data_IF_535659546291
#
_entry.id   IF_535659546291
#
_cell.length_a   1.000
_cell.length_b   1.000
_cell.length_c   1.000
_cell.angle_alpha   90.00
_cell.angle_beta   90.00
_cell.angle_gamma   90.00
#
_symmetry.space_group_name_H-M   'P 1'
#
loop_
_entity.id
_entity.type
_entity.pdbx_description
1 polymer ?
#
# COMPACT_ATOMS: atom_id res chain seq x y z
N UNK A 1 5.65 -25.92 4.31
CA UNK A 1 6.08 -24.97 5.36
C UNK A 1 5.22 -23.76 6.20
N UNK A 2 5.01 -23.75 7.14
CA UNK A 2 4.13 -22.65 7.97
C UNK A 2 5.13 -21.55 8.41
N UNK A 3 4.94 -20.32 7.35
CA UNK A 3 5.35 -19.03 7.52
C UNK A 3 5.02 -18.92 9.05
N UNK A 4 6.49 -18.90 9.92
CA UNK A 4 6.18 -18.62 11.28
C UNK A 4 5.85 -16.83 11.52
N UNK A 5 4.74 -16.28 10.58
CA UNK A 5 5.35 -15.29 10.43
C UNK A 5 3.52 -14.06 11.60
N UNK A 6 3.78 -14.67 12.60
CA UNK A 6 2.85 -13.66 13.83
C UNK A 6 2.85 -12.54 13.99
N UNK A 7 1.83 -11.66 13.05
CA UNK A 7 1.73 -10.52 12.92
C UNK A 7 0.97 -9.75 13.79
N UNK A 8 1.25 -8.99 14.69
CA UNK A 8 0.77 -7.72 15.78
C UNK A 8 1.06 -6.60 15.60
N UNK A 9 0.14 -6.29 14.59
CA UNK A 9 0.60 -4.81 13.88
C UNK A 9 -0.48 -3.24 14.34
N UNK A 10 -0.30 -2.32 14.19
CA UNK A 10 -0.52 -1.28 14.16
C UNK A 10 -0.68 -0.65 13.33
N UNK A 11 -1.69 -0.08 12.38
CA UNK A 11 -1.66 0.92 11.17
C UNK A 11 -0.88 2.14 11.87
N UNK A 12 0.03 2.82 11.83
CA UNK A 12 0.33 4.10 11.85
C UNK A 12 0.25 5.09 10.40
N UNK A 13 -0.98 5.92 10.82
CA UNK A 13 -1.53 6.67 9.90
C UNK A 13 -1.53 8.19 10.13
N UNK A 14 -0.80 8.55 9.02
CA UNK A 14 -1.62 9.95 9.20
C UNK A 14 -2.11 10.99 8.07
N UNK A 15 -3.08 11.11 8.16
CA UNK A 15 -3.23 12.02 6.23
C UNK A 15 -3.12 13.21 6.06
N UNK A 16 -2.33 13.99 6.59
CA UNK A 16 -1.80 15.10 6.08
C UNK A 16 -0.37 14.66 6.62
N UNK A 17 0.67 13.91 6.36
CA UNK A 17 1.82 13.80 6.38
C UNK A 17 2.86 15.51 6.86
N UNK A 18 2.44 16.43 5.87
CA UNK A 18 3.75 17.63 5.71
C UNK A 18 3.14 18.54 7.05
N UNK A 19 1.78 18.60 7.69
CA UNK A 19 1.43 19.47 8.35
C UNK A 19 1.57 19.01 9.62
N UNK A 20 1.43 17.55 10.24
CA UNK A 20 0.39 17.40 11.27
C UNK A 20 1.82 16.00 11.55
N UNK A 21 2.82 15.77 10.80
CA UNK A 21 3.61 14.73 10.84
C UNK A 21 4.82 15.21 12.12
N UNK A 22 5.03 14.55 13.26
CA UNK A 22 5.94 15.13 14.25
C UNK A 22 6.83 13.99 14.38
N UNK A 23 7.96 13.80 14.01
CA UNK A 23 8.95 12.45 13.98
C UNK A 23 9.07 12.26 15.43
N UNK A 24 9.24 12.97 16.69
CA UNK A 24 9.54 12.87 18.21
C UNK A 24 7.68 12.13 18.59
N UNK A 25 7.14 13.22 18.68
CA UNK A 25 5.61 12.21 18.80
C UNK A 25 5.11 10.59 18.24
N UNK A 26 5.91 11.19 16.79
CA UNK A 26 5.35 9.39 16.47
C UNK A 26 6.43 8.12 16.96
N UNK A 27 7.89 8.28 17.05
CA UNK A 27 9.11 7.30 17.89
C UNK A 27 8.11 7.32 19.11
N UNK A 28 7.47 8.41 20.00
CA UNK A 28 6.73 8.32 21.20
C UNK A 28 5.91 7.35 21.14
N UNK A 29 4.97 7.15 20.35
CA UNK A 29 3.76 6.49 19.72
C UNK A 29 4.19 4.94 19.59
N UNK A 30 5.28 4.96 18.87
CA UNK A 30 5.66 3.55 18.98
C UNK A 30 6.27 3.04 20.00
N UNK A 31 6.58 3.71 20.87
CA UNK A 31 7.24 3.27 22.09
C UNK A 31 5.81 2.53 22.97
N UNK A 32 4.65 4.06 23.06
CA UNK A 32 3.38 3.27 23.62
C UNK A 32 3.05 1.56 23.38
N UNK A 33 2.74 1.94 21.85
CA UNK A 33 2.25 0.68 21.32
C UNK A 33 3.03 -0.53 21.89
N UNK A 34 4.34 -0.55 21.50
CA UNK A 34 4.97 -1.62 22.01
C UNK A 34 4.95 -1.91 23.94
N UNK A 35 5.01 -0.86 24.31
CA UNK A 35 4.95 -1.25 25.77
C UNK A 35 3.31 -1.75 25.83
N UNK A 36 2.59 -1.30 25.58
CA UNK A 36 0.95 -1.00 26.05
C UNK A 36 0.26 -2.29 25.28
N UNK A 37 0.25 -2.45 23.79
CA UNK A 37 -0.09 -3.36 22.95
C UNK A 37 0.99 -4.75 22.69
N UNK A 38 1.80 -4.30 23.22
CA UNK A 38 2.87 -5.78 22.88
C UNK A 38 2.59 -6.27 21.25
N UNK A 39 3.19 -5.18 20.81
CA UNK A 39 3.01 -5.45 19.32
C UNK A 39 4.61 -6.06 18.85
N UNK A 40 4.69 -6.42 17.91
CA UNK A 40 5.89 -7.39 16.84
C UNK A 40 5.99 -6.67 15.44
N UNK A 41 5.33 -5.64 15.03
CA UNK A 41 5.25 -5.12 14.04
C UNK A 41 4.44 -3.63 13.53
N UNK A 42 4.81 -3.13 12.77
CA UNK A 42 4.13 -1.53 12.77
C UNK A 42 4.01 -1.70 10.95
N UNK A 43 2.62 -1.11 10.71
CA UNK A 43 2.57 -0.67 9.58
C UNK A 43 2.86 0.54 9.37
N UNK A 44 3.52 1.28 8.64
CA UNK A 44 2.66 2.94 7.84
C UNK A 44 2.28 2.46 6.71
N UNK A 45 0.77 3.64 6.75
CA UNK A 45 0.01 3.60 5.79
C UNK A 45 -0.48 4.89 5.43
N UNK A 46 -0.10 4.86 4.20
CA UNK A 46 -0.29 6.56 3.21
C UNK A 46 -1.14 6.31 2.21
N UNK A 47 -1.86 6.71 1.64
CA UNK A 47 -2.94 7.62 0.66
C UNK A 47 -1.93 8.69 -0.60
N UNK A 48 -1.75 8.12 -1.41
CA UNK A 48 -1.85 9.10 -2.81
C UNK A 48 -3.26 9.19 -2.81
N UNK A 49 -3.36 9.96 -4.12
CA UNK A 49 -4.46 10.77 -4.33
C UNK A 49 -5.64 10.85 -5.93
N UNK A 50 -6.07 10.59 -5.96
CA UNK A 50 -6.63 10.78 -7.18
C UNK A 50 -8.27 11.16 -7.72
N UNK A 51 -8.65 12.42 -8.30
CA UNK A 51 -9.48 13.54 -8.32
C UNK A 51 -10.95 12.68 -8.10
N UNK A 52 -11.26 11.22 -9.08
CA UNK A 52 -12.68 10.29 -9.37
C UNK A 52 -12.00 9.54 -9.16
N UNK A 53 -13.06 8.37 -8.95
CA UNK A 53 -13.21 6.98 -9.31
C UNK A 53 -12.61 6.61 -10.64
N UNK A 54 -12.68 7.93 -12.00
CA UNK A 54 -12.30 7.28 -13.25
C UNK A 54 -11.24 8.20 -13.74
N UNK A 55 -10.39 9.10 -12.84
CA UNK A 55 -8.92 9.28 -13.14
C UNK A 55 -8.15 8.14 -12.99
N UNK A 56 -6.75 8.39 -13.98
CA UNK A 56 -5.89 7.65 -14.15
C UNK A 56 -4.87 8.41 -13.42
N UNK A 57 -4.68 9.34 -13.07
CA UNK A 57 -3.69 10.13 -12.74
C UNK A 57 -3.65 10.35 -11.52
N UNK A 58 -2.88 9.02 -10.82
CA UNK A 58 -2.31 9.57 -8.90
C UNK A 58 -1.46 10.36 -8.48
N UNK A 59 -1.63 11.37 -7.82
CA UNK A 59 -0.58 12.08 -7.03
C UNK A 59 -0.19 11.67 -6.25
N UNK A 60 1.37 10.98 -5.86
CA UNK A 60 1.86 10.14 -5.34
C UNK A 60 3.01 11.42 -4.57
N UNK A 61 3.26 12.19 -4.89
CA UNK A 61 4.03 13.52 -4.66
C UNK A 61 3.74 14.79 -4.33
N UNK A 62 2.11 14.42 -3.85
CA UNK A 62 2.02 15.67 -3.14
C UNK A 62 2.10 16.23 -1.84
N UNK A 63 1.17 16.99 -1.27
CA UNK A 63 1.99 17.42 0.16
C UNK A 63 1.31 16.51 0.91
N UNK A 64 0.67 15.84 1.00
CA UNK A 64 -0.36 14.48 1.93
C UNK A 64 0.69 13.68 1.75
N UNK A 65 1.67 13.05 1.06
CA UNK A 65 2.44 12.07 1.02
C UNK A 65 3.58 12.29 1.98
N UNK A 66 4.40 11.00 2.86
CA UNK A 66 5.63 10.89 3.64
C UNK A 66 6.64 11.67 2.94
N UNK A 67 7.20 12.57 3.25
CA UNK A 67 8.80 12.53 3.42
C UNK A 67 9.53 11.36 2.96
N UNK A 68 10.65 11.57 2.26
CA UNK A 68 11.12 9.62 2.43
C UNK A 68 12.28 9.53 3.42
N UNK A 69 12.66 10.82 3.78
CA UNK A 69 13.77 10.85 4.98
C UNK A 69 13.00 10.49 6.28
N UNK A 70 11.72 11.15 6.34
CA UNK A 70 10.71 10.96 7.49
C UNK A 70 9.91 9.58 7.74
N UNK A 71 9.93 9.03 6.76
CA UNK A 71 9.35 7.59 6.68
C UNK A 71 10.78 6.70 6.66
N UNK A 72 11.85 6.89 6.34
CA UNK A 72 12.69 5.88 6.35
C UNK A 72 13.38 5.97 7.73
N UNK A 73 13.59 7.57 8.44
CA UNK A 73 13.51 7.31 10.12
C UNK A 73 12.66 6.27 10.81
N UNK A 74 11.78 6.53 10.54
CA UNK A 74 10.29 5.61 11.14
C UNK A 74 10.83 4.43 11.00
N UNK A 75 11.19 3.94 9.78
CA UNK A 75 11.47 2.17 9.66
C UNK A 75 12.41 1.88 10.32
N UNK A 76 13.81 2.66 10.63
CA UNK A 76 15.27 2.28 11.05
C UNK A 76 14.85 2.43 12.67
N UNK A 77 14.34 3.28 13.26
CA UNK A 77 13.59 3.58 14.52
C UNK A 77 13.26 2.43 14.91
N UNK A 78 11.96 1.68 14.09
CA UNK A 78 10.87 0.72 14.44
C UNK A 78 12.09 -0.59 14.87
N UNK A 79 13.14 -1.09 13.83
CA UNK A 79 13.77 -2.11 13.09
C UNK A 79 14.77 -2.01 14.61
N UNK A 80 15.31 -0.75 15.23
CA UNK A 80 16.34 -0.81 16.03
C UNK A 80 15.78 -0.79 17.34
N UNK A 81 13.96 -1.36 17.45
CA UNK A 81 13.07 -2.09 18.40
C UNK A 81 12.71 -2.99 18.41
N UNK A 82 13.17 -3.97 17.60
CA UNK A 82 12.76 -5.18 17.23
C UNK A 82 11.56 -5.38 16.27
N UNK A 83 10.86 -4.19 16.00
CA UNK A 83 9.54 -4.42 15.13
C UNK A 83 9.59 -4.71 13.45
N UNK A 84 8.98 -5.63 13.30
CA UNK A 84 9.07 -6.13 11.63
C UNK A 84 8.22 -4.97 11.10
N UNK A 85 8.59 -4.12 9.86
CA UNK A 85 8.08 -3.01 9.16
C UNK A 85 7.43 -3.48 8.40
N UNK A 86 6.38 -2.59 8.19
CA UNK A 86 5.27 -2.92 6.70
C UNK A 86 5.06 -1.77 6.67
N UNK A 87 5.18 -1.67 4.72
CA UNK A 87 4.39 -0.53 3.89
C UNK A 87 3.33 -0.91 3.26
N UNK A 88 2.63 0.25 3.48
CA UNK A 88 0.79 0.14 2.91
C UNK A 88 0.66 1.56 1.96
N UNK A 89 1.35 1.74 1.20
CA UNK A 89 0.84 2.52 0.17
C UNK A 89 -0.60 2.53 -0.26
N UNK A 90 -1.32 3.28 -0.42
CA UNK A 90 -2.88 3.56 -0.38
C UNK A 90 -2.90 4.46 -1.43
N UNK A 91 -4.42 4.31 -2.44
CA UNK A 91 -4.90 5.20 -3.10
C UNK A 91 -6.31 5.78 -2.32
N UNK A 92 -6.64 6.65 -2.16
CA UNK A 92 -7.93 7.48 -1.78
C UNK A 92 -8.81 8.73 -3.31
N UNK A 93 -9.57 8.61 -3.20
CA UNK A 93 -10.81 9.44 -4.36
C UNK A 93 -10.78 10.74 -3.46
N UNK A 94 -10.23 11.81 -3.82
CA UNK A 94 -10.68 13.01 -3.37
C UNK A 94 -11.94 13.75 -3.21
N UNK A 95 -13.17 12.99 -4.18
CA UNK A 95 -14.17 13.75 -4.24
C UNK A 95 -15.54 12.83 -3.48
N UNK A 96 -14.82 12.01 -2.36
CA UNK A 96 -15.12 11.75 -1.51
C UNK A 96 -15.79 10.42 -1.40
N UNK A 97 -15.58 9.83 -2.91
CA UNK A 97 -16.35 8.16 -3.17
C UNK A 97 -15.10 7.52 -2.22
N UNK A 98 -15.52 5.85 -2.71
CA UNK A 98 -14.61 5.01 -1.61
C UNK A 98 -14.14 4.42 -3.10
N UNK A 99 -12.83 4.09 -2.50
CA UNK A 99 -11.38 3.49 -3.36
C UNK A 99 -11.94 2.35 -4.27
N UNK A 100 -13.29 1.91 -3.54
CA UNK A 100 -13.85 0.39 -4.32
C UNK A 100 -14.45 0.97 -5.20
N UNK A 101 -14.43 1.85 -5.80
CA UNK A 101 -15.60 2.20 -6.75
C UNK A 101 -14.77 2.40 -8.12
N UNK A 102 -13.23 2.61 -7.85
CA UNK A 102 -12.17 3.11 -9.06
C UNK A 102 -12.20 1.70 -10.16
N UNK A 103 -13.27 2.45 -11.34
CA UNK A 103 -13.45 2.05 -12.51
C UNK A 103 -13.44 2.44 -14.22
N UNK A 104 -12.99 1.40 -14.55
CA UNK A 104 -13.15 2.09 -16.57
C UNK A 104 -14.00 1.26 -16.99
N UNK A 105 -14.27 1.28 -18.14
CA UNK A 105 -14.61 0.31 -19.38
C UNK A 105 -13.80 -0.34 -19.59
N UNK A 106 -13.89 -2.24 -19.38
CA UNK A 106 -13.27 -2.91 -19.95
C UNK A 106 -13.01 -3.07 -21.14
N UNK A 107 -13.58 -2.67 -22.24
CA UNK A 107 -12.87 -2.42 -23.21
C UNK A 107 -12.09 -0.87 -23.44
N UNK A 108 -11.74 -0.74 -24.54
CA UNK A 108 -10.54 0.90 -24.60
C UNK A 108 -11.94 1.42 -25.51
N UNK A 109 -12.71 2.95 -25.39
CA UNK A 109 -13.63 3.17 -25.69
C UNK A 109 -12.62 4.62 -26.19
N UNK A 110 -12.82 5.18 -27.59
CA UNK A 110 -12.49 6.48 -27.51
C UNK A 110 -12.82 7.53 -26.42
N UNK A 111 -11.69 8.41 -26.11
CA UNK A 111 -11.49 9.50 -25.48
C UNK A 111 -12.23 9.43 -23.75
N UNK A 112 -12.18 7.81 -23.44
CA UNK A 112 -12.42 7.60 -22.25
C UNK A 112 -11.49 6.84 -21.30
N UNK A 113 -10.89 7.31 -20.03
CA UNK A 113 -9.85 6.79 -19.41
C UNK A 113 -10.16 5.41 -19.29
N UNK A 114 -8.42 4.75 -19.15
CA UNK A 114 -8.58 3.45 -19.49
C UNK A 114 -7.43 2.79 -18.28
N UNK A 115 -7.52 1.18 -18.33
CA UNK A 115 -7.38 0.30 -17.52
C UNK A 115 -5.46 0.24 -17.82
N UNK A 116 -5.01 0.74 -18.83
CA UNK A 116 -3.93 0.46 -18.98
C UNK A 116 -2.96 2.13 -18.28
N UNK A 117 -3.86 3.19 -18.65
CA UNK A 117 -3.05 4.20 -18.39
C UNK A 117 -3.22 4.57 -16.78
N UNK A 118 -4.94 4.28 -15.56
CA UNK A 118 -4.57 3.61 -14.01
C UNK A 118 -3.90 2.69 -14.02
N UNK A 119 -3.20 1.58 -14.49
CA UNK A 119 -2.25 0.98 -14.00
C UNK A 119 -0.94 1.48 -14.15
N UNK A 120 -0.38 1.98 -15.40
CA UNK A 120 0.64 2.43 -15.43
C UNK A 120 0.47 3.15 -14.32
N UNK A 121 -0.09 4.49 -13.88
CA UNK A 121 0.15 5.30 -12.89
C UNK A 121 0.40 4.63 -11.16
N UNK A 122 -0.26 3.95 -11.30
CA UNK A 122 -0.15 2.77 -10.02
C UNK A 122 0.98 1.98 -9.98
N UNK A 123 1.35 1.55 -10.77
CA UNK A 123 2.86 0.76 -11.14
C UNK A 123 4.10 1.66 -10.77
N UNK A 124 4.19 2.91 -11.23
CA UNK A 124 5.09 4.29 -11.07
C UNK A 124 5.24 4.23 -9.58
N UNK A 125 3.55 4.46 -9.04
CA UNK A 125 3.81 4.63 -7.34
C UNK A 125 4.02 3.31 -6.65
N UNK A 126 3.80 2.56 -6.85
CA UNK A 126 4.13 1.24 -6.35
C UNK A 126 5.32 0.74 -6.22
N UNK A 127 5.90 0.51 -7.01
CA UNK A 127 7.36 0.79 -7.48
C UNK A 127 8.59 1.39 -6.89
N UNK A 128 8.10 2.85 -6.73
CA UNK A 128 8.83 3.45 -6.09
C UNK A 128 9.06 3.57 -4.62
N UNK A 129 8.19 2.73 -3.88
CA UNK A 129 8.00 2.65 -2.67
C UNK A 129 8.33 1.19 -2.15
N UNK A 130 8.39 0.07 -3.38
CA UNK A 130 9.02 -1.12 -3.40
C UNK A 130 10.32 -1.29 -3.42
N UNK A 131 11.24 -0.49 -4.42
CA UNK A 131 12.24 0.16 -4.07
C UNK A 131 13.33 0.89 -2.82
N UNK A 132 12.03 1.92 -2.23
CA UNK A 132 12.56 2.13 -0.78
C UNK A 132 12.18 0.95 -0.10
N UNK A 133 11.08 0.29 -0.26
CA UNK A 133 11.12 -0.89 0.95
C UNK A 133 12.37 -2.18 0.59
N UNK A 134 12.98 -1.99 -0.31
CA UNK A 134 14.52 -2.98 -0.52
C UNK A 134 15.25 -2.49 -0.32
N UNK A 135 15.18 -0.84 -0.40
CA UNK A 135 16.64 -0.40 0.37
C UNK A 135 16.69 -0.19 1.69
N UNK A 136 15.95 -0.25 2.16
CA UNK A 136 15.50 -0.13 4.04
C UNK A 136 14.82 -1.55 4.71
N UNK A 137 15.45 -2.62 3.40
CA UNK A 137 15.02 -3.75 3.87
C UNK A 137 13.97 -4.39 5.02
N UNK A 138 12.48 -3.42 4.44
CA UNK A 138 11.33 -3.59 5.27
C UNK A 138 11.10 -5.34 4.90
N UNK A 139 10.08 -5.62 5.89
CA UNK A 139 9.56 -6.62 5.67
C UNK A 139 8.03 -7.53 4.52
N UNK A 140 7.26 -6.67 4.87
CA UNK A 140 6.62 -6.69 4.10
C UNK A 140 5.77 -5.42 3.14
N UNK A 141 5.20 -5.35 2.07
CA UNK A 141 4.95 -4.39 0.99
C UNK A 141 3.11 -4.77 0.83
N UNK A 142 1.78 -3.98 1.05
CA UNK A 142 0.88 -4.65 1.20
C UNK A 142 0.70 -3.50 -0.68
N UNK A 143 0.37 -4.27 -1.41
CA UNK A 143 0.48 -3.67 -2.82
C UNK A 143 -1.20 -3.06 -3.09
N UNK A 144 -1.96 -3.27 -2.35
CA UNK A 144 -3.52 -2.79 -2.56
C UNK A 144 -4.30 -2.53 -1.36
N UNK A 145 -5.44 -2.21 -1.42
CA UNK A 145 -6.18 -2.00 0.10
C UNK A 145 -7.66 -1.74 -0.62
N UNK A 146 -8.44 -2.27 -0.97
CA UNK A 146 -10.05 -2.26 -0.68
C UNK A 146 -10.16 -1.96 -2.72
N UNK A 147 -9.89 -2.22 -3.23
CA UNK A 147 -9.72 -2.15 -4.70
C UNK A 147 -10.72 -3.00 -5.80
N UNK A 148 -11.99 -2.75 -5.35
CA UNK A 148 -12.71 -4.17 -5.92
C UNK A 148 -13.29 -3.74 -6.71
N UNK A 149 -13.01 -2.62 -7.59
CA UNK A 149 -13.49 -2.44 -8.61
C UNK A 149 -12.54 -3.06 -9.68
N UNK A 150 -10.82 -3.34 -9.35
CA UNK A 150 -9.96 -3.85 -10.33
C UNK A 150 -9.93 -4.87 -10.27
N UNK A 151 -10.43 -6.07 -9.55
CA UNK A 151 -10.57 -7.40 -8.88
C UNK A 151 -10.13 -8.40 -9.83
N UNK A 152 -11.01 -8.01 -11.50
CA UNK A 152 -11.58 -8.72 -12.17
C UNK A 152 -10.25 -8.33 -13.40
N UNK A 153 -9.30 -7.46 -13.17
CA UNK A 153 -8.03 -7.22 -14.26
C UNK A 153 -7.14 -7.85 -13.88
N UNK A 154 -6.53 -8.97 -13.36
CA UNK A 154 -5.92 -10.35 -13.45
C UNK A 154 -4.81 -9.94 -14.06
N UNK A 155 -4.73 -10.04 -15.26
CA UNK A 155 -3.66 -9.73 -15.87
C UNK A 155 -2.24 -8.55 -15.62
N UNK A 156 -3.32 -7.08 -15.57
CA UNK A 156 -2.39 -6.37 -15.11
C UNK A 156 -1.86 -6.24 -13.81
N UNK A 157 -2.81 -6.69 -12.72
CA UNK A 157 -1.85 -7.22 -11.33
C UNK A 157 -1.04 -8.43 -11.14
N UNK A 158 -0.96 -9.11 -12.56
CA UNK A 158 0.03 -10.11 -12.28
C UNK A 158 1.05 -9.38 -13.15
N UNK A 159 1.11 -8.43 -13.99
CA UNK A 159 2.16 -7.80 -13.98
C UNK A 159 2.82 -7.05 -13.70
N UNK A 160 2.35 -6.15 -12.65
CA UNK A 160 2.53 -5.47 -11.31
C UNK A 160 3.16 -6.12 -10.53
N UNK A 161 2.73 -7.06 -10.35
CA UNK A 161 3.37 -7.78 -9.06
C UNK A 161 4.55 -8.02 -9.67
N UNK A 162 4.88 -9.04 -11.25
CA UNK A 162 6.13 -9.59 -11.23
C UNK A 162 6.93 -8.22 -11.52
N UNK A 163 6.78 -7.09 -11.90
CA UNK A 163 7.37 -5.65 -11.72
C UNK A 163 7.89 -5.04 -10.42
N UNK A 164 6.93 -6.01 -9.39
CA UNK A 164 7.61 -5.27 -8.08
C UNK A 164 8.38 -6.37 -7.75
N UNK A 165 8.55 -7.69 -7.96
CA UNK A 165 8.97 -8.97 -7.35
C UNK A 165 10.62 -8.63 -8.34
N UNK A 166 10.85 -7.71 -9.33
CA UNK A 166 12.10 -7.39 -9.58
C UNK A 166 13.21 -6.61 -9.01
N UNK A 167 12.32 -5.99 -8.00
CA UNK A 167 12.82 -4.63 -7.65
C UNK A 167 12.64 -4.97 -5.71
N UNK A 168 12.06 -5.63 -5.61
CA UNK A 168 11.46 -6.00 -3.99
C UNK A 168 11.55 -7.72 -3.79
N UNK A 169 12.34 -8.07 -2.42
CA UNK A 169 12.59 -9.76 -2.14
C UNK A 169 11.50 -9.68 -0.72
N UNK A 170 11.24 -8.96 -0.06
CA UNK A 170 10.75 -9.16 0.64
C UNK A 170 8.44 -9.52 0.38
N UNK A 171 8.06 -9.79 1.82
CA UNK A 171 6.71 -10.56 1.70
C UNK A 171 6.06 -9.35 0.77
N UNK A 172 5.02 -9.82 -0.21
CA UNK A 172 3.97 -9.35 -1.17
C UNK A 172 2.57 -9.76 -0.23
N UNK A 173 1.51 -9.00 -0.09
CA UNK A 173 0.57 -9.54 0.04
C UNK A 173 -0.82 -8.11 -0.24
N UNK A 174 -2.00 -8.21 -0.04
CA UNK A 174 -3.31 -7.51 -0.10
C UNK A 174 -4.36 -7.11 0.87
N UNK A 175 -4.59 -6.21 1.25
CA UNK A 175 -5.47 -5.62 2.17
C UNK A 175 -6.73 -6.19 1.45
N UNK A 176 -7.60 -6.99 1.55
CA UNK A 176 -8.95 -7.07 1.21
C UNK A 176 -10.00 -6.44 1.78
N UNK A 177 -10.79 -5.74 1.36
CA UNK A 177 -11.95 -5.90 2.27
C UNK A 177 -13.25 -6.76 3.02
N UNK A 178 -14.32 -6.56 3.31
CA UNK A 178 -15.23 -7.81 3.54
C UNK A 178 -15.91 -8.10 2.44
N UNK A 179 -16.01 -7.86 1.32
CA UNK A 179 -16.43 -8.33 0.21
C UNK A 179 -16.16 -8.63 -1.16
N UNK A 180 -14.64 -8.42 -0.92
CA UNK A 180 -13.53 -9.32 -1.40
C UNK A 180 -13.48 -10.36 -0.91
N UNK A 181 -13.27 -10.49 0.47
CA UNK A 181 -13.32 -11.57 1.55
C UNK A 181 -14.36 -12.58 1.16
N UNK A 182 -15.37 -12.65 0.71
CA UNK A 182 -16.05 -13.65 0.23
C UNK A 182 -16.67 -14.08 -0.93
N UNK A 183 -15.77 -13.13 -2.03
CA UNK A 183 -15.59 -14.04 -3.30
C UNK A 183 -14.86 -14.66 -2.84
N UNK A 184 -15.41 -16.00 -3.56
CA UNK A 184 -14.35 -17.27 -3.42
C UNK A 184 -13.73 -17.32 -4.70
N UNK A 185 -12.53 -16.54 -4.85
CA UNK A 185 -10.71 -16.41 -5.55
C UNK A 185 -11.19 -18.24 -6.42
N UNK A 186 -11.81 -17.91 -7.42
CA UNK A 186 -11.94 -19.04 -8.71
C UNK A 186 -10.70 -19.34 -9.20
N UNK A 187 -9.76 -20.29 -8.68
CA UNK A 187 -8.70 -20.55 -9.19
C UNK A 187 -7.48 -19.91 -9.01
N UNK A 188 -6.98 -19.88 -7.35
CA UNK A 188 -5.62 -20.00 -6.97
C UNK A 188 -5.30 -18.87 -6.02
N UNK A 189 -4.69 -18.50 -5.48
CA UNK A 189 -3.71 -17.29 -4.48
C UNK A 189 -3.45 -16.19 -5.77
N UNK A 190 -4.13 -15.44 -5.52
CA UNK A 190 -3.45 -14.37 -6.40
C UNK A 190 -1.89 -13.79 -5.88
N UNK A 191 -1.45 -14.21 -4.95
CA UNK A 191 -0.33 -14.42 -4.48
C UNK A 191 0.47 -15.73 -4.51
N UNK A 192 1.20 -16.07 -5.66
CA UNK A 192 2.30 -17.08 -5.70
C UNK A 192 3.06 -17.39 -5.13
N UNK A 193 3.17 -18.50 -4.06
CA UNK A 193 4.52 -18.71 -3.20
C UNK A 193 5.45 -18.96 -3.87
#
# INVERSE_FOLDING_TARGET
MSLGFNIKSFNFVTWNWKNDFNLEDAKSEIDYQISECNINSITFAFAAIQDHCYSTDIDWKGKHMPLDNELVNLIQYSKEKGLKTIIKPMVNVNDGYWRAYIRFFDEDVPCEPKWSDWFRSYNEYLLYYAELSERNNVDMLIIGCELVGTDHREDEWRSLIHEIRNVYSGLLTYNCDKYQAKMKIRGGSIIPT
#
